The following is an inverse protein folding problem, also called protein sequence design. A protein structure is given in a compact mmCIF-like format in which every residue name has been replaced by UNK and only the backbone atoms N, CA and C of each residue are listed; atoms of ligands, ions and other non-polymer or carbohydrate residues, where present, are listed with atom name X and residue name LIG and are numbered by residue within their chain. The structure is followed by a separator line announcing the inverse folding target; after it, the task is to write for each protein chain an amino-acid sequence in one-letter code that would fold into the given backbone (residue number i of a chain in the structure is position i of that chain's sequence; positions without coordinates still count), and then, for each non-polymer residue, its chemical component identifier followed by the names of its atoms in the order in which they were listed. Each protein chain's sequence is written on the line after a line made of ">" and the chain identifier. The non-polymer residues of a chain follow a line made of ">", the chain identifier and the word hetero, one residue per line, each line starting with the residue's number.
data_IF_233418747339
#
_entry.id   IF_233418747339
#
_cell.length_a   1.000
_cell.length_b   1.000
_cell.length_c   1.000
_cell.angle_alpha   90.00
_cell.angle_beta   90.00
_cell.angle_gamma   90.00
#
_symmetry.space_group_name_H-M   'P 1'
#
loop_
_entity.id
_entity.type
_entity.pdbx_description
1 polymer ?
#
# COMPACT_ATOMS: atom_id res chain seq x y z
N UNK A 1 43.84 -29.09 -18.75
CA UNK A 1 42.45 -29.53 -18.50
C UNK A 1 42.15 -29.22 -16.97
N UNK A 2 43.03 -28.76 -16.25
CA UNK A 2 42.93 -28.29 -14.47
C UNK A 2 42.85 -26.74 -14.79
N UNK A 3 43.90 -26.30 -15.39
CA UNK A 3 44.20 -24.75 -15.37
C UNK A 3 43.04 -24.12 -15.83
N UNK A 4 42.02 -24.95 -17.44
CA UNK A 4 41.48 -24.36 -18.00
C UNK A 4 39.92 -23.97 -17.01
N UNK A 5 39.59 -25.24 -16.37
CA UNK A 5 38.54 -25.19 -15.51
C UNK A 5 38.58 -24.13 -14.46
N UNK A 6 39.60 -24.11 -13.63
CA UNK A 6 39.33 -23.10 -12.63
C UNK A 6 39.78 -21.40 -13.25
N UNK A 7 40.95 -21.21 -14.18
CA UNK A 7 40.58 -19.78 -15.14
C UNK A 7 38.94 -19.47 -15.14
N UNK A 8 37.85 -20.97 -15.98
CA UNK A 8 36.30 -20.38 -16.31
C UNK A 8 35.65 -20.07 -14.71
N UNK A 9 36.39 -21.05 -13.94
CA UNK A 9 34.99 -20.64 -13.42
C UNK A 9 35.28 -19.20 -12.18
N UNK A 10 36.50 -18.55 -12.25
CA UNK A 10 36.62 -17.19 -11.81
C UNK A 10 36.35 -16.19 -12.74
N UNK A 11 36.24 -16.41 -14.05
CA UNK A 11 35.51 -15.70 -15.12
C UNK A 11 34.17 -15.30 -14.74
N UNK A 12 33.16 -16.90 -14.36
CA UNK A 12 32.16 -16.99 -13.96
C UNK A 12 31.73 -15.78 -12.75
N UNK A 13 31.67 -15.97 -11.95
CA UNK A 13 31.97 -15.76 -10.73
C UNK A 13 32.14 -14.12 -10.68
N UNK A 14 33.02 -13.53 -11.64
CA UNK A 14 33.73 -12.26 -12.05
C UNK A 14 32.34 -11.50 -12.58
N UNK A 15 31.79 -12.35 -13.51
CA UNK A 15 30.69 -11.78 -14.61
C UNK A 15 29.64 -11.88 -13.57
N UNK A 16 29.25 -12.90 -12.87
CA UNK A 16 28.16 -12.64 -11.84
C UNK A 16 28.24 -11.65 -10.69
N UNK A 17 29.38 -11.02 -10.24
CA UNK A 17 29.92 -10.10 -9.35
C UNK A 17 29.43 -9.06 -10.06
N UNK A 18 29.57 -8.94 -11.15
CA UNK A 18 29.89 -7.53 -12.15
C UNK A 18 28.15 -7.26 -12.37
N UNK A 19 27.65 -8.16 -12.90
CA UNK A 19 26.32 -8.24 -12.92
C UNK A 19 25.23 -8.40 -11.95
N UNK A 20 25.45 -8.76 -10.83
CA UNK A 20 24.44 -8.42 -9.37
C UNK A 20 24.85 -7.13 -8.76
N UNK A 21 26.26 -6.37 -9.14
CA UNK A 21 26.88 -5.11 -8.95
C UNK A 21 25.66 -4.41 -9.68
N UNK A 22 25.83 -4.58 -10.84
CA UNK A 22 24.95 -3.43 -12.31
C UNK A 22 23.93 -3.91 -11.89
N UNK A 23 22.99 -4.85 -12.02
CA UNK A 23 21.42 -4.99 -11.38
C UNK A 23 20.91 -4.07 -9.96
N UNK A 24 22.11 -4.56 -9.30
CA UNK A 24 21.82 -3.23 -7.55
C UNK A 24 21.86 -2.02 -8.51
N UNK A 25 23.35 -1.50 -8.75
CA UNK A 25 23.03 -0.31 -9.16
C UNK A 25 21.83 0.32 -9.98
N UNK A 26 21.21 -0.25 -11.07
CA UNK A 26 20.29 0.09 -11.71
C UNK A 26 19.19 0.27 -11.05
N UNK A 27 18.73 -1.23 -9.71
CA UNK A 27 18.00 -1.64 -9.47
C UNK A 27 17.56 0.00 -8.29
N UNK A 28 18.74 0.38 -7.84
CA UNK A 28 18.83 1.82 -6.95
C UNK A 28 18.84 2.83 -7.24
N UNK A 29 19.49 3.02 -8.46
CA UNK A 29 18.90 4.65 -9.30
C UNK A 29 17.51 4.21 -10.11
N UNK A 30 16.97 3.02 -10.08
CA UNK A 30 15.14 2.84 -11.19
C UNK A 30 14.41 3.28 -9.71
N UNK A 31 14.82 2.94 -8.48
CA UNK A 31 14.11 3.25 -7.18
C UNK A 31 14.52 4.92 -6.54
N UNK A 32 15.32 5.29 -6.52
CA UNK A 32 15.02 7.06 -6.27
C UNK A 32 14.48 7.65 -7.69
N UNK A 33 14.99 7.21 -9.04
CA UNK A 33 13.86 8.07 -9.69
C UNK A 33 12.22 8.04 -9.66
N UNK A 34 11.73 6.28 -9.43
CA UNK A 34 10.74 5.99 -9.39
C UNK A 34 10.21 6.63 -7.76
N UNK A 35 10.87 7.05 -6.72
CA UNK A 35 10.76 7.90 -5.17
C UNK A 35 10.60 9.31 -5.81
N UNK A 36 11.42 10.05 -6.69
CA UNK A 36 11.05 11.18 -6.88
C UNK A 36 9.86 11.22 -7.87
N UNK A 37 10.00 10.85 -8.93
CA UNK A 37 8.46 10.89 -9.43
C UNK A 37 7.05 10.70 -9.03
N UNK A 38 6.85 9.90 -7.39
CA UNK A 38 6.18 9.56 -7.08
C UNK A 38 5.55 11.03 -6.03
N UNK A 39 6.92 11.43 -5.72
CA UNK A 39 6.41 12.70 -4.69
C UNK A 39 6.11 14.00 -5.60
N UNK A 40 6.99 14.04 -6.75
CA UNK A 40 6.68 14.98 -7.72
C UNK A 40 5.26 15.14 -8.13
N UNK A 41 4.36 13.72 -8.87
CA UNK A 41 3.04 13.62 -9.04
C UNK A 41 2.37 13.63 -7.99
N UNK A 42 2.42 13.42 -6.69
CA UNK A 42 1.92 13.77 -5.43
C UNK A 42 1.43 14.65 -4.89
N UNK A 43 2.21 15.68 -5.07
CA UNK A 43 2.36 17.34 -5.01
C UNK A 43 1.55 18.17 -5.71
N UNK A 44 1.19 17.60 -6.89
CA UNK A 44 0.86 18.32 -7.97
C UNK A 44 -0.81 17.06 -7.81
N UNK A 45 -0.86 16.32 -7.63
CA UNK A 45 -2.11 15.84 -7.30
C UNK A 45 -2.68 16.16 -5.88
N UNK A 46 -1.96 16.24 -4.81
CA UNK A 46 -2.48 16.37 -3.36
C UNK A 46 -2.64 18.61 -3.74
N UNK A 47 -2.00 19.35 -4.66
CA UNK A 47 -2.48 21.05 -4.80
C UNK A 47 -3.63 20.74 -5.37
N UNK A 48 -4.11 19.17 -6.53
CA UNK A 48 -5.40 19.65 -7.19
C UNK A 48 -7.02 18.76 -6.21
N UNK A 49 -6.28 17.84 -5.79
CA UNK A 49 -7.17 16.86 -4.49
C UNK A 49 -7.23 18.01 -3.14
N UNK A 50 -6.71 18.96 -2.53
CA UNK A 50 -6.64 19.58 -1.70
C UNK A 50 -8.25 20.29 -1.48
N UNK A 51 -9.02 21.02 -2.64
CA UNK A 51 -9.88 21.55 -2.74
C UNK A 51 -11.16 20.55 -2.57
N UNK A 52 -10.83 19.27 -3.54
CA UNK A 52 -12.10 18.19 -3.18
C UNK A 52 -11.97 18.12 -2.08
N UNK A 53 -10.88 17.26 -1.34
CA UNK A 53 -10.68 16.66 -0.04
C UNK A 53 -11.89 17.41 0.89
N UNK A 54 -11.46 18.75 0.90
CA UNK A 54 -11.97 20.27 1.57
C UNK A 54 -13.63 19.96 1.22
N UNK A 55 -14.23 20.10 0.39
CA UNK A 55 -15.56 19.84 -0.14
C UNK A 55 -16.32 18.68 0.31
N UNK A 56 -15.96 17.47 0.18
CA UNK A 56 -16.31 16.69 0.32
C UNK A 56 -16.16 16.32 1.44
N UNK A 57 -14.96 16.76 2.41
CA UNK A 57 -15.18 16.97 3.85
C UNK A 57 -16.22 17.50 4.48
N UNK A 58 -16.31 18.70 4.57
CA UNK A 58 -17.59 18.93 4.48
C UNK A 58 -19.14 18.06 4.09
N UNK A 59 -18.96 17.68 3.50
CA UNK A 59 -20.77 17.27 2.64
C UNK A 59 -20.42 15.90 3.59
N UNK A 60 -19.84 15.33 3.94
CA UNK A 60 -19.71 13.90 4.65
C UNK A 60 -20.24 14.60 6.62
N UNK A 61 -19.33 15.53 6.71
CA UNK A 61 -19.82 16.00 7.99
C UNK A 61 -21.40 16.48 8.13
N UNK A 62 -21.74 17.37 6.97
CA UNK A 62 -23.14 17.39 6.97
C UNK A 62 -24.02 16.44 6.95
N UNK A 63 -23.46 15.38 6.21
CA UNK A 63 -24.52 14.08 5.76
C UNK A 63 -24.25 13.17 7.60
N UNK A 64 -23.37 12.93 8.30
CA UNK A 64 -23.24 11.97 9.15
C UNK A 64 -21.94 12.58 9.92
N UNK A 65 -22.27 12.06 11.41
CA UNK A 65 -21.38 12.55 13.08
C UNK A 65 -20.58 12.09 12.57
N UNK A 66 -19.32 12.94 12.82
CA UNK A 66 -17.95 12.17 13.79
C UNK A 66 -16.62 13.08 12.28
N UNK A 67 -15.43 11.89 12.23
CA UNK A 67 -14.59 12.71 11.19
C UNK A 67 -14.81 12.43 9.79
N UNK A 68 -14.43 13.32 8.88
CA UNK A 68 -14.56 12.97 7.56
C UNK A 68 -13.45 12.13 6.90
N UNK A 69 -12.13 12.17 7.70
CA UNK A 69 -11.30 11.12 7.12
C UNK A 69 -11.22 10.09 7.90
N UNK A 70 -11.30 8.88 7.19
CA UNK A 70 -11.32 7.41 8.09
C UNK A 70 -9.81 6.73 7.34
N UNK A 71 -9.32 6.22 7.83
CA UNK A 71 -7.98 5.07 8.52
C UNK A 71 -8.27 4.12 8.87
N UNK A 72 -7.33 3.23 7.92
CA UNK A 72 -7.50 1.79 7.96
C UNK A 72 -6.05 1.03 8.12
N UNK A 73 -5.59 0.37 9.34
CA UNK A 73 -4.44 -0.40 8.97
C UNK A 73 -4.51 -1.35 7.67
N UNK A 74 -2.98 -1.23 7.04
CA UNK A 74 -2.67 -1.96 5.62
C UNK A 74 -1.23 -2.56 5.83
N UNK A 75 -0.99 -3.35 4.99
CA UNK A 75 0.19 -4.10 5.44
C UNK A 75 1.26 -3.91 3.89
N UNK A 76 2.50 -2.65 3.92
CA UNK A 76 3.19 -2.09 3.46
C UNK A 76 4.40 -2.97 2.77
N UNK A 77 5.34 -2.13 1.96
CA UNK A 77 6.76 -3.16 1.57
C UNK A 77 7.53 -3.28 3.06
N UNK A 78 7.79 -4.67 2.65
CA UNK A 78 8.69 -5.68 3.99
C UNK A 78 7.70 -5.94 4.95
N UNK A 79 5.97 -6.11 5.09
CA UNK A 79 5.04 -6.72 5.99
C UNK A 79 5.04 -5.66 7.15
N UNK A 80 5.59 -4.02 6.78
CA UNK A 80 5.43 -3.38 8.15
C UNK A 80 3.82 -3.00 7.89
N UNK A 81 3.16 -2.91 8.61
CA UNK A 81 1.60 -2.26 9.06
C UNK A 81 1.80 -0.76 8.68
N UNK A 82 0.73 0.21 8.28
CA UNK A 82 1.22 1.63 8.05
C UNK A 82 -0.44 2.05 8.11
N UNK A 83 -1.05 3.46 8.35
CA UNK A 83 -2.08 3.78 8.34
C UNK A 83 -2.74 4.35 7.24
N UNK A 84 -3.51 4.21 6.21
CA UNK A 84 -4.09 4.39 4.80
C UNK A 84 -4.98 5.22 5.25
N UNK A 85 -4.69 6.68 4.84
CA UNK A 85 -5.86 7.55 5.06
C UNK A 85 -6.91 8.04 3.77
N UNK A 86 -8.26 7.45 3.73
CA UNK A 86 -9.36 8.41 3.23
C UNK A 86 -10.27 8.72 3.81
N UNK A 87 -11.24 9.06 2.81
CA UNK A 87 -12.97 10.10 2.73
C UNK A 87 -13.40 8.57 3.00
N UNK A 88 -14.75 9.15 4.33
CA UNK A 88 -15.22 8.28 5.07
C UNK A 88 -16.44 8.63 3.91
N UNK A 89 -16.73 7.37 3.57
CA UNK A 89 -17.95 6.99 2.72
C UNK A 89 -18.96 5.79 3.17
N UNK A 90 -18.91 5.42 4.33
CA UNK A 90 -19.53 4.57 4.99
C UNK A 90 -19.50 5.35 6.58
N UNK A 91 -21.18 4.30 7.40
CA UNK A 91 -21.09 4.81 8.34
C UNK A 91 -20.29 4.75 9.52
N UNK A 92 -20.43 5.41 10.70
CA UNK A 92 -19.03 5.32 11.45
C UNK A 92 -19.05 3.61 11.93
N UNK A 93 -20.17 2.95 12.02
CA UNK A 93 -20.20 1.64 12.44
C UNK A 93 -20.47 0.57 11.61
N UNK A 94 -20.00 0.88 10.31
CA UNK A 94 -19.76 0.17 9.07
C UNK A 94 -19.19 -1.15 9.31
N UNK A 95 -17.90 -1.01 10.43
CA UNK A 95 -17.04 -1.93 10.70
C UNK A 95 -16.94 -2.75 12.12
N UNK A 96 -18.04 -2.36 12.54
CA UNK A 96 -18.68 -2.81 14.20
C UNK A 96 -18.13 -4.65 14.49
N UNK A 97 -18.55 -5.19 13.79
CA UNK A 97 -18.45 -7.08 13.72
C UNK A 97 -16.89 -6.94 13.31
N UNK A 98 -16.00 -6.11 12.95
CA UNK A 98 -14.65 -6.82 11.96
C UNK A 98 -14.95 -6.34 10.72
N UNK A 99 -13.57 -6.54 10.38
CA UNK A 99 -13.26 -6.13 8.80
C UNK A 99 -13.90 -7.03 7.47
N UNK A 100 -14.74 -6.12 6.83
CA UNK A 100 -15.90 -6.94 5.94
C UNK A 100 -15.64 -5.97 4.70
N UNK A 101 -15.41 -6.68 3.45
CA UNK A 101 -15.60 -6.30 2.12
C UNK A 101 -16.84 -5.31 1.75
N UNK A 102 -16.86 -4.20 1.17
CA UNK A 102 -18.38 -3.75 0.62
C UNK A 102 -18.92 -4.41 -0.61
N UNK A 103 -20.09 -4.78 -0.55
CA UNK A 103 -20.97 -5.08 -1.59
C UNK A 103 -21.07 -4.45 -2.34
N UNK A 104 -21.58 -4.57 -3.46
CA UNK A 104 -22.50 -3.89 -4.00
C UNK A 104 -23.35 -3.49 -3.83
N UNK A 105 -24.31 -2.13 -3.77
CA UNK A 105 -25.09 -1.65 -2.97
C UNK A 105 -25.11 -2.05 -1.81
N UNK A 106 -23.90 -1.65 -0.75
CA UNK A 106 -24.25 -2.07 0.81
C UNK A 106 -24.33 -0.69 1.01
N UNK A 107 -25.56 -1.56 2.08
CA UNK A 107 -26.66 -0.48 2.85
C UNK A 107 -25.56 0.57 4.12
N UNK A 108 -24.63 -0.13 4.39
CA UNK A 108 -23.56 0.90 4.97
C UNK A 108 -23.02 1.77 4.68
N UNK A 109 -22.95 2.19 2.99
CA UNK A 109 -22.86 3.10 2.35
C UNK A 109 -23.75 4.84 2.44
N UNK A 110 -23.68 5.64 2.36
CA UNK A 110 -23.88 6.94 2.87
C UNK A 110 -24.79 7.88 1.14
N UNK A 111 -25.32 8.73 1.07
CA UNK A 111 -25.57 8.94 -0.21
C UNK A 111 -24.58 9.74 -0.42
N UNK A 112 -23.82 10.50 -0.30
CA UNK A 112 -22.73 11.18 -0.30
C UNK A 112 -21.56 10.22 -0.68
N UNK A 113 -21.23 9.25 0.12
CA UNK A 113 -20.27 8.15 0.28
C UNK A 113 -20.49 7.37 -1.35
N UNK A 114 -21.63 6.95 -1.18
CA UNK A 114 -21.97 6.44 -2.97
C UNK A 114 -21.31 7.12 -3.85
N UNK A 115 -21.25 7.89 -4.05
CA UNK A 115 -20.45 9.18 -4.72
C UNK A 115 -18.95 9.29 -4.96
N UNK A 116 -18.80 9.44 -3.53
CA UNK A 116 -17.33 9.45 -3.33
C UNK A 116 -16.94 8.06 -4.05
N UNK A 117 -17.65 7.22 -3.55
CA UNK A 117 -16.76 5.83 -4.28
C UNK A 117 -16.85 5.22 -5.33
N UNK A 118 -17.83 6.01 -5.98
CA UNK A 118 -17.70 6.08 -7.34
C UNK A 118 -16.95 6.93 -8.66
N UNK A 119 -16.30 7.75 -8.01
CA UNK A 119 -15.37 8.54 -8.85
C UNK A 119 -13.99 8.61 -7.77
N UNK A 120 -14.07 7.62 -6.74
CA UNK A 120 -12.76 7.41 -5.94
C UNK A 120 -11.94 8.43 -5.47
N UNK A 121 -12.83 9.72 -4.88
CA UNK A 121 -12.81 11.11 -4.14
C UNK A 121 -12.44 10.19 -3.02
N UNK A 122 -12.65 9.06 -2.29
CA UNK A 122 -11.97 8.30 -1.22
C UNK A 122 -10.29 8.51 -1.31
N UNK A 123 -10.15 8.10 -2.06
CA UNK A 123 -8.47 7.41 -2.07
C UNK A 123 -8.17 8.59 -2.30
N UNK A 124 -7.95 10.10 -2.23
CA UNK A 124 -7.44 11.22 -2.81
C UNK A 124 -6.65 11.43 -1.57
N UNK A 125 -6.56 11.22 -0.12
CA UNK A 125 -6.16 11.66 1.14
C UNK A 125 -4.95 10.46 0.87
N UNK A 126 -4.91 8.98 0.05
CA UNK A 126 -3.76 8.19 0.08
C UNK A 126 -2.28 8.98 -0.55
N UNK A 127 -2.41 9.97 -1.45
CA UNK A 127 -1.66 11.19 -1.80
C UNK A 127 -0.64 11.58 -0.42
N UNK A 128 -1.42 11.29 0.39
CA UNK A 128 -0.27 12.02 1.51
C UNK A 128 0.76 10.43 2.38
N UNK A 129 0.19 9.63 2.29
CA UNK A 129 0.98 8.10 2.55
C UNK A 129 1.73 8.19 1.15
N UNK A 130 1.73 8.63 -0.17
CA UNK A 130 2.81 8.76 -0.95
C UNK A 130 3.83 9.45 -0.29
N UNK A 131 4.11 10.95 0.11
CA UNK A 131 4.15 11.77 0.74
C UNK A 131 5.00 11.62 2.03
N UNK A 132 4.38 11.04 2.56
CA UNK A 132 5.07 10.14 4.13
C UNK A 132 6.18 9.21 3.47
N UNK A 133 6.13 8.41 2.15
CA UNK A 133 6.65 6.77 1.62
C UNK A 133 6.23 6.07 2.49
N UNK A 134 4.87 5.51 3.01
CA UNK A 134 4.33 4.08 3.28
C UNK A 134 3.95 3.85 1.98
N UNK A 135 3.57 4.51 0.99
CA UNK A 135 3.15 3.99 -0.18
C UNK A 135 3.67 4.41 -1.53
N UNK A 136 3.92 4.19 -2.76
CA UNK A 136 4.32 4.27 -4.21
C UNK A 136 3.03 5.02 -4.52
N UNK A 137 3.23 5.98 -5.75
CA UNK A 137 2.08 6.26 -6.75
C UNK A 137 1.33 5.25 -7.41
N UNK A 138 2.41 4.25 -8.19
CA UNK A 138 1.75 2.99 -8.96
C UNK A 138 2.85 2.11 -7.96
N UNK A 139 1.62 1.24 -7.75
CA UNK A 139 2.36 -0.03 -6.82
C UNK A 139 1.36 -1.31 -6.66
N UNK A 140 1.44 -2.24 -6.02
CA UNK A 140 -0.13 -3.27 -5.57
C UNK A 140 -0.76 -2.38 -4.18
N UNK A 141 -1.84 -2.89 -4.94
CA UNK A 141 -2.86 -2.37 -3.13
C UNK A 141 -2.70 -2.64 -1.99
N UNK A 142 -2.18 -2.06 -1.00
CA UNK A 142 -1.73 -2.54 0.03
C UNK A 142 -3.23 -3.34 0.65
N UNK A 143 -3.13 -4.64 1.46
CA UNK A 143 -4.32 -5.01 2.01
C UNK A 143 -4.17 -5.05 3.44
N UNK A 144 -5.29 -5.36 4.18
CA UNK A 144 -5.71 -5.17 5.54
C UNK A 144 -4.54 -6.78 6.08
N UNK A 145 -4.35 -6.61 7.48
CA UNK A 145 -3.28 -7.80 7.47
C UNK A 145 -4.61 -9.00 8.19
N UNK A 146 -5.32 -8.72 8.65
CA UNK A 146 -6.70 -9.71 8.25
C UNK A 146 -6.39 -11.26 7.23
N UNK A 147 -7.06 -9.89 5.77
CA UNK A 147 -7.02 -10.64 4.93
C UNK A 147 -5.38 -10.87 4.55
N UNK A 148 -4.27 -10.53 4.49
CA UNK A 148 -3.26 -10.82 3.95
C UNK A 148 -2.65 -12.53 5.07
N UNK A 149 -3.16 -12.21 6.30
CA UNK A 149 -2.60 -14.01 6.63
C UNK A 149 -3.88 -14.45 6.10
N UNK A 150 -4.91 -14.57 5.63
CA UNK A 150 -6.06 -14.99 5.56
C UNK A 150 -5.00 -15.54 3.79
N UNK A 151 -5.06 -14.68 2.66
CA UNK A 151 -4.07 -15.10 1.71
C UNK A 151 -3.37 -16.20 1.77
N UNK A 152 -2.44 -15.52 3.32
CA UNK A 152 -0.91 -16.28 3.47
C UNK A 152 -0.89 -18.13 3.49
N UNK A 153 -2.42 -18.17 4.54
CA UNK A 153 -2.93 -19.52 4.21
C UNK A 153 -3.90 -20.66 2.98
N UNK A 154 -4.47 -19.66 2.17
CA UNK A 154 -5.12 -19.48 1.27
C UNK A 154 -4.04 -19.75 0.12
N UNK A 155 -2.79 -19.47 -0.16
CA UNK A 155 -1.97 -19.01 -1.39
C UNK A 155 -0.68 -19.20 -0.76
N UNK A 156 0.19 -20.58 -0.91
CA UNK A 156 1.34 -20.07 -0.15
C UNK A 156 2.43 -19.29 -0.82
N UNK A 157 3.08 -18.52 -0.23
CA UNK A 157 3.99 -17.93 -0.48
C UNK A 157 3.60 -16.23 -1.52
N UNK A 158 2.08 -15.93 -0.68
CA UNK A 158 1.32 -14.45 -0.97
C UNK A 158 2.23 -13.49 -0.21
N UNK A 159 2.99 -14.09 0.98
CA UNK A 159 3.42 -12.68 1.71
C UNK A 159 4.91 -12.19 0.88
N UNK A 160 5.30 -13.04 -0.21
CA UNK A 160 6.71 -12.47 -1.01
C UNK A 160 6.65 -11.66 -1.91
N UNK A 161 5.57 -11.22 -2.06
CA UNK A 161 4.64 -10.39 -2.98
C UNK A 161 5.25 -8.69 -1.93
N UNK A 162 5.28 -8.89 -1.01
CA UNK A 162 5.55 -7.63 -0.06
C UNK A 162 7.01 -7.38 0.30
N UNK A 163 7.94 -7.96 -0.67
CA UNK A 163 9.47 -7.97 -0.61
C UNK A 163 9.94 -8.49 0.71
N UNK A 164 8.56 -8.79 2.01
CA UNK A 164 9.50 -9.70 3.17
C UNK A 164 10.11 -10.73 2.60
N UNK A 165 11.08 -11.33 3.34
CA UNK A 165 11.47 -12.91 3.29
C UNK A 165 10.85 -13.15 4.21
N UNK A 166 10.89 -14.34 4.75
CA UNK A 166 10.27 -15.43 4.96
C UNK A 166 10.04 -15.06 6.76
N UNK A 167 9.84 -13.84 7.26
CA UNK A 167 9.28 -13.64 8.61
C UNK A 167 8.13 -13.83 8.40
N UNK A 168 7.33 -14.88 9.33
CA UNK A 168 6.02 -15.18 9.68
C UNK A 168 5.66 -13.82 10.11
N UNK A 169 4.70 -13.13 9.72
CA UNK A 169 4.45 -11.65 9.87
C UNK A 169 3.38 -12.33 11.52
N UNK A 170 3.24 -12.67 12.65
CA UNK A 170 1.93 -12.95 13.52
C UNK A 170 1.08 -11.20 13.66
N UNK A 171 0.30 -11.60 13.41
CA UNK A 171 -0.81 -10.58 13.61
C UNK A 171 -1.65 -10.73 14.95
N UNK A 172 -1.61 -9.74 15.62
CA UNK A 172 -3.03 -9.82 17.27
C UNK A 172 -4.52 -10.45 16.42
N UNK A 173 -5.29 -10.52 17.29
CA UNK A 173 -6.87 -10.31 16.66
C UNK A 173 -7.41 -9.13 16.36
N UNK A 174 -6.34 -7.84 16.57
CA UNK A 174 -6.82 -6.42 16.45
C UNK A 174 -6.17 -6.32 14.72
N UNK A 175 -5.05 -6.89 14.45
CA UNK A 175 -4.55 -7.00 13.08
C UNK A 175 -2.85 -6.17 13.41
N UNK A 176 -2.46 -5.80 14.41
CA UNK A 176 -1.24 -5.22 14.89
C UNK A 176 -0.60 -6.05 14.46
N UNK A 177 1.09 -6.00 13.96
CA UNK A 177 2.06 -6.95 14.28
C UNK A 177 2.87 -6.90 15.36
N UNK A 178 3.30 -7.98 15.78
CA UNK A 178 4.29 -8.29 16.65
C UNK A 178 5.36 -8.09 16.29
N UNK A 179 5.81 -7.18 16.95
CA UNK A 179 7.52 -6.33 16.51
C UNK A 179 8.29 -7.43 16.78
#
# INVERSE_FOLDING_TARGET
>A
MSAEKSMNVSREFSVQQIHSFTLSEKTARYLAIKRVMDIWFALIGLAIALPMIAVFSILICLETPGPAIYTQERVGKGGKPFKLYKLRSMKIDAEKSGAVWAQKQDPRVTRIGAFIRRTRIDELPQLFNVLKGDMSMIGPRPERPVFTEKFQNEIPGFTQRLGSGERRLRYDAEGKADI
#
